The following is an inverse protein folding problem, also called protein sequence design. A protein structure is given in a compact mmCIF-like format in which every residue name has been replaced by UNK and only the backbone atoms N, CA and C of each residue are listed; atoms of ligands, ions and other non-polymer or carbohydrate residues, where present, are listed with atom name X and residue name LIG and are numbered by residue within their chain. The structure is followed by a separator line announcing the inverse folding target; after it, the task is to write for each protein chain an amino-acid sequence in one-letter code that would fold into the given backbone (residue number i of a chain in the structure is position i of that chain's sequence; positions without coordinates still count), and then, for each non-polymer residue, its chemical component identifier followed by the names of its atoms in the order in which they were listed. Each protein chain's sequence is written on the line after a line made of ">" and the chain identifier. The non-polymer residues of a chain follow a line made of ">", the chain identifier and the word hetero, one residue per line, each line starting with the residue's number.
data_IF_699521378596
#
_entry.id   IF_699521378596
#
_cell.length_a   1.000
_cell.length_b   1.000
_cell.length_c   1.000
_cell.angle_alpha   90.00
_cell.angle_beta   90.00
_cell.angle_gamma   90.00
#
_symmetry.space_group_name_H-M   'P 1'
#
loop_
_entity.id
_entity.type
_entity.pdbx_description
1 polymer ?
#
# COMPACT_ATOMS: atom_id res chain seq x y z
N UNK A 1 -10.89 -14.24 -11.81
CA UNK A 1 -10.83 -14.90 -10.52
C UNK A 1 -10.51 -16.33 -9.89
N UNK A 2 -11.39 -16.39 -10.36
CA UNK A 2 -11.69 -18.40 -10.93
C UNK A 2 -10.50 -19.42 -11.17
N UNK A 3 -9.28 -18.92 -12.26
CA UNK A 3 -8.45 -19.25 -12.53
C UNK A 3 -7.61 -18.14 -12.25
N UNK A 4 -7.15 -17.81 -10.87
CA UNK A 4 -6.04 -17.11 -11.05
C UNK A 4 -5.51 -17.54 -9.57
N UNK A 5 -4.20 -17.71 -9.48
CA UNK A 5 -3.30 -18.09 -8.24
C UNK A 5 -3.41 -17.01 -6.89
N UNK A 6 -3.19 -15.43 -7.47
CA UNK A 6 -3.16 -14.51 -6.64
C UNK A 6 -4.18 -13.71 -7.50
N UNK A 7 -4.16 -12.60 -6.44
CA UNK A 7 -4.86 -11.27 -6.72
C UNK A 7 -4.33 -10.30 -6.15
N UNK A 8 -3.50 -9.01 -6.75
CA UNK A 8 -2.88 -8.33 -6.41
C UNK A 8 -3.18 -7.22 -6.40
N UNK A 9 -3.44 -5.72 -5.21
CA UNK A 9 -3.74 -4.69 -5.44
C UNK A 9 -2.93 -3.55 -4.71
N UNK A 10 -3.56 -2.28 -4.88
CA UNK A 10 -2.68 -1.06 -4.23
C UNK A 10 -4.28 -0.44 -3.64
N UNK A 11 -5.43 -0.82 -3.51
CA UNK A 11 -6.66 0.37 -3.21
C UNK A 11 -6.28 0.72 -1.80
N UNK A 12 -6.64 1.83 -1.69
CA UNK A 12 -6.98 2.05 0.18
C UNK A 12 -7.66 0.40 0.57
N UNK A 13 -7.49 0.54 2.00
CA UNK A 13 -8.59 -0.57 2.76
C UNK A 13 -9.94 -0.62 2.29
N UNK A 14 -10.65 -1.74 2.08
CA UNK A 14 -11.99 -1.71 2.20
C UNK A 14 -12.42 -1.30 0.61
N UNK A 15 -11.68 -0.37 -0.16
CA UNK A 15 -12.18 0.48 -1.71
C UNK A 15 -12.47 -1.12 -2.26
N UNK A 16 -11.62 -2.45 -1.85
CA UNK A 16 -11.90 -3.45 -3.18
C UNK A 16 -13.03 -4.35 -2.50
N UNK A 17 -13.52 -4.08 -1.04
CA UNK A 17 -15.05 -4.85 -0.30
C UNK A 17 -16.13 -3.56 -1.04
N UNK A 18 -15.63 -2.39 -0.75
CA UNK A 18 -16.87 -1.73 -1.43
C UNK A 18 -16.95 -1.33 -3.00
N UNK A 19 -16.61 -2.23 -3.88
CA UNK A 19 -16.13 -2.52 -5.24
C UNK A 19 -17.16 -3.87 -5.45
N UNK A 20 -17.64 -4.51 -4.49
CA UNK A 20 -17.43 -5.60 -4.67
C UNK A 20 -17.24 -6.84 -4.79
N UNK A 21 -16.02 -7.16 -4.11
CA UNK A 21 -14.87 -7.86 -3.68
C UNK A 21 -14.73 -8.40 -2.10
N UNK A 22 -15.65 -8.42 -1.54
CA UNK A 22 -15.37 -8.87 -0.46
C UNK A 22 -14.65 -9.97 0.36
N UNK A 23 -13.73 -10.09 1.24
CA UNK A 23 -12.97 -11.29 1.72
C UNK A 23 -14.18 -13.03 1.28
N UNK A 24 -15.51 -12.90 1.93
CA UNK A 24 -16.43 -13.59 2.02
C UNK A 24 -16.04 -13.85 0.39
N UNK A 25 -16.60 -12.95 -0.54
CA UNK A 25 -17.02 -13.40 -2.28
C UNK A 25 -15.58 -13.57 -2.90
N UNK A 26 -14.04 -13.27 -2.24
CA UNK A 26 -13.32 -14.01 -3.12
C UNK A 26 -13.10 -15.09 -2.58
N UNK A 27 -13.41 -15.56 -1.36
CA UNK A 27 -13.29 -17.12 -0.83
C UNK A 27 -14.42 -17.87 -1.45
N UNK A 28 -15.59 -17.69 -2.12
CA UNK A 28 -17.07 -17.60 -2.63
C UNK A 28 -16.22 -18.14 -4.29
N UNK A 29 -15.93 -17.30 -4.16
CA UNK A 29 -15.44 -17.35 -6.45
C UNK A 29 -13.63 -18.54 -6.44
N UNK A 30 -13.32 -18.16 -5.52
CA UNK A 30 -11.73 -19.24 -5.39
C UNK A 30 -11.45 -19.11 -3.86
N UNK A 31 -11.35 -20.13 -3.19
CA UNK A 31 -10.85 -21.02 -1.76
C UNK A 31 -9.21 -21.01 -1.59
N UNK A 32 -9.05 -20.95 -2.69
CA UNK A 32 -7.32 -21.27 -2.68
C UNK A 32 -6.71 -20.15 -3.87
N UNK A 33 -7.22 -19.16 -3.19
CA UNK A 33 -7.30 -17.26 -3.97
C UNK A 33 -5.89 -16.79 -3.02
N UNK A 34 -4.82 -16.52 -3.20
CA UNK A 34 -3.86 -15.98 -2.25
C UNK A 34 -4.39 -13.97 -2.75
N UNK A 35 -4.40 -13.09 -1.51
CA UNK A 35 -5.17 -11.83 -1.70
C UNK A 35 -3.89 -11.55 -0.99
N UNK A 36 -3.30 -10.47 -1.87
CA UNK A 36 -2.44 -9.38 -1.64
C UNK A 36 -2.35 -7.89 -1.72
N UNK A 37 -2.45 -7.24 -0.47
CA UNK A 37 -2.52 -5.81 -0.73
C UNK A 37 -1.19 -5.00 -0.45
N UNK A 38 -1.08 -4.30 -1.01
CA UNK A 38 -0.21 -2.91 -0.87
C UNK A 38 -0.80 -1.67 -1.10
N UNK A 39 -0.59 -1.53 0.54
CA UNK A 39 -1.01 0.23 0.87
C UNK A 39 -0.11 0.52 2.26
N UNK A 40 0.16 1.75 1.89
CA UNK A 40 1.12 2.84 2.64
C UNK A 40 1.04 2.82 3.80
N UNK A 41 0.12 2.27 4.50
CA UNK A 41 0.22 2.20 6.09
C UNK A 41 0.20 1.08 6.54
N UNK A 42 -0.50 0.00 5.89
CA UNK A 42 -0.70 -0.92 5.98
C UNK A 42 -2.55 -1.25 6.34
N UNK A 43 -3.32 -2.21 6.62
CA UNK A 43 -5.07 -2.38 6.56
C UNK A 43 -5.39 -1.86 7.77
N UNK A 44 -4.38 -1.56 9.16
CA UNK A 44 -4.76 -1.85 10.40
C UNK A 44 -4.50 -0.66 10.80
N UNK A 45 -4.44 -0.29 12.15
CA UNK A 45 -3.93 1.26 13.13
C UNK A 45 -4.34 2.69 12.46
N UNK A 46 -3.77 3.30 12.91
CA UNK A 46 -4.16 4.67 13.14
C UNK A 46 -4.04 5.35 11.89
N UNK A 47 -3.59 4.57 11.03
CA UNK A 47 -2.86 5.59 9.87
C UNK A 47 -3.36 4.77 8.45
N UNK A 48 -4.14 3.90 8.65
CA UNK A 48 -4.84 2.99 8.18
C UNK A 48 -5.65 4.02 6.62
N UNK A 49 -6.21 4.63 6.98
CA UNK A 49 -7.61 5.33 6.14
C UNK A 49 -6.73 7.00 5.68
N UNK A 50 -5.44 6.74 5.82
CA UNK A 50 -4.61 8.06 5.13
C UNK A 50 -4.26 7.49 3.92
N UNK A 51 -3.98 8.75 3.05
CA UNK A 51 -3.35 8.69 1.44
C UNK A 51 -1.89 8.74 2.03
N UNK A 52 -1.41 7.96 1.24
CA UNK A 52 0.35 7.28 0.71
C UNK A 52 0.81 6.89 -0.01
N UNK A 53 1.97 8.23 -0.54
CA UNK A 53 2.96 7.78 -1.84
C UNK A 53 4.25 7.59 -1.57
N UNK A 54 4.53 7.18 -2.36
CA UNK A 54 6.52 6.87 -2.15
C UNK A 54 7.40 8.16 -1.18
N UNK A 55 7.11 8.76 -1.79
CA UNK A 55 7.67 10.26 -1.03
C UNK A 55 7.42 10.22 0.50
N UNK A 56 6.22 10.19 0.92
CA UNK A 56 5.46 9.84 2.12
C UNK A 56 6.11 8.85 3.06
N UNK A 57 5.99 7.69 2.31
CA UNK A 57 6.87 6.44 3.20
C UNK A 57 8.51 6.80 3.23
N UNK A 58 9.13 7.34 2.34
CA UNK A 58 10.40 7.44 2.27
C UNK A 58 10.98 9.13 3.66
N UNK A 59 9.76 9.97 3.72
CA UNK A 59 9.82 10.84 5.09
C UNK A 59 9.49 9.76 6.11
N UNK A 60 8.35 9.15 6.18
CA UNK A 60 7.89 8.87 6.98
C UNK A 60 9.15 7.94 8.13
N UNK A 61 9.75 6.99 7.29
CA UNK A 61 11.07 5.74 7.94
C UNK A 61 11.76 6.00 8.12
N UNK A 62 11.97 7.92 7.82
CA UNK A 62 13.55 8.70 8.33
C UNK A 62 14.24 8.72 7.04
N UNK A 63 14.25 7.35 5.91
CA UNK A 63 14.91 7.92 4.93
C UNK A 63 15.60 9.34 4.07
N UNK A 64 14.91 9.86 4.30
CA UNK A 64 14.89 10.82 3.86
C UNK A 64 15.94 11.98 4.98
N UNK A 65 15.95 11.49 5.92
CA UNK A 65 16.95 12.72 7.42
C UNK A 65 18.18 11.92 7.02
N UNK A 66 18.49 10.97 6.22
CA UNK A 66 20.00 10.57 6.34
C UNK A 66 20.87 10.17 4.66
N UNK A 67 19.46 11.23 3.81
CA UNK A 67 20.04 11.17 2.47
C UNK A 67 19.83 12.66 1.89
N UNK A 68 20.94 13.49 1.53
CA UNK A 68 21.00 14.95 1.19
C UNK A 68 22.42 15.44 1.30
N UNK A 69 22.47 16.43 1.45
CA UNK A 69 23.82 17.27 1.09
C UNK A 69 23.65 17.46 2.79
N UNK A 70 25.03 17.27 3.19
CA UNK A 70 25.06 17.58 5.17
C UNK A 70 24.70 19.38 5.37
N UNK A 71 24.45 20.33 4.56
CA UNK A 71 23.40 21.47 4.68
C UNK A 71 22.41 21.67 4.16
N UNK A 72 21.60 20.59 2.86
CA UNK A 72 20.71 20.99 2.52
C UNK A 72 19.29 20.26 3.00
N UNK A 73 18.51 20.65 2.49
CA UNK A 73 16.89 20.25 2.77
C UNK A 73 16.66 18.82 2.56
N UNK A 74 16.35 18.06 3.33
CA UNK A 74 16.02 16.27 3.17
C UNK A 74 15.45 16.45 1.95
N UNK A 75 16.60 15.40 0.63
CA UNK A 75 16.24 15.11 -0.62
C UNK A 75 15.79 13.47 -0.51
N UNK A 76 14.29 14.10 -1.37
CA UNK A 76 14.02 12.85 -1.82
C UNK A 76 14.75 12.04 -2.81
N UNK A 77 14.46 11.11 -3.65
CA UNK A 77 15.40 10.50 -4.34
C UNK A 77 15.03 10.99 -6.06
N UNK A 78 14.27 11.98 -5.97
CA UNK A 78 13.92 12.75 -7.05
C UNK A 78 14.32 14.31 -7.09
N UNK A 79 15.40 14.77 -7.07
CA UNK A 79 16.14 15.78 -7.58
C UNK A 79 16.32 15.74 -8.99
N UNK A 80 15.87 16.86 -9.38
CA UNK A 80 16.34 16.74 -11.44
C UNK A 80 18.21 16.93 -11.57
#
# INVERSE_FOLDING_TARGET
>A
MEKADVLVENYRPGVLAKIGFTPERLEAINPLLIHAAVNGYGSTGPYADRPSFDFIAQAMSGFMSVNGLPAGDPCGQHHP
#
